data_IF_479596519719
#
_entry.id   IF_479596519719
#
_cell.length_a   1.000
_cell.length_b   1.000
_cell.length_c   1.000
_cell.angle_alpha   90.00
_cell.angle_beta   90.00
_cell.angle_gamma   90.00
#
_symmetry.space_group_name_H-M   'P 1'
#
loop_
_entity.id
_entity.type
_entity.pdbx_description
1 polymer ?
#
# COMPACT_ATOMS: atom_id res chain seq x y z
N UNK A 1 17.57 -13.87 2.34
CA UNK A 1 16.83 -13.96 0.90
C UNK A 1 15.56 -13.52 0.79
N UNK A 2 15.52 -12.24 -0.18
CA UNK A 2 14.08 -11.77 -0.42
C UNK A 2 13.57 -13.21 -1.40
N UNK A 3 12.53 -13.52 -0.70
CA UNK A 3 11.75 -14.41 -2.08
C UNK A 3 10.69 -13.63 -2.86
N UNK A 4 11.61 -13.75 -4.34
CA UNK A 4 10.38 -12.86 -5.28
C UNK A 4 8.90 -13.29 -5.40
N UNK A 5 8.90 -14.64 -4.91
CA UNK A 5 7.33 -14.82 -4.54
C UNK A 5 6.68 -13.59 -4.03
N UNK A 6 7.18 -13.83 -2.57
CA UNK A 6 6.36 -12.95 -1.31
C UNK A 6 5.99 -11.72 -1.80
N UNK A 7 7.63 -11.10 -2.63
CA UNK A 7 7.67 -9.82 -2.73
C UNK A 7 6.29 -9.44 -4.27
N UNK A 8 6.20 -10.08 -4.78
CA UNK A 8 5.13 -9.62 -5.87
C UNK A 8 4.14 -10.07 -5.50
N UNK A 9 3.67 -10.89 -4.41
CA UNK A 9 2.33 -11.11 -3.68
C UNK A 9 2.00 -9.53 -2.99
N UNK A 10 3.04 -9.33 -2.33
CA UNK A 10 2.67 -8.75 -1.38
C UNK A 10 2.88 -6.79 -2.05
N UNK A 11 3.21 -6.76 -3.63
CA UNK A 11 2.93 -5.28 -4.07
C UNK A 11 2.15 -5.88 -5.02
N UNK A 12 1.33 -6.32 -5.41
CA UNK A 12 -0.22 -7.27 -5.53
C UNK A 12 -0.88 -6.75 -4.74
N UNK A 13 -1.28 -7.23 -3.93
CA UNK A 13 -2.00 -6.77 -2.42
C UNK A 13 -1.91 -5.40 -2.06
N UNK A 14 -0.75 -4.50 -1.92
CA UNK A 14 -0.76 -3.01 -1.61
C UNK A 14 -1.15 -2.48 -2.81
N UNK A 15 -0.92 -2.72 -3.96
CA UNK A 15 -2.06 -2.25 -5.32
C UNK A 15 -2.74 -2.25 -4.80
N UNK A 16 -3.92 -3.50 -4.56
CA UNK A 16 -5.43 -3.67 -4.46
C UNK A 16 -6.39 -2.97 -3.24
N UNK A 17 -5.40 -2.94 -2.02
CA UNK A 17 -5.69 -2.18 -0.83
C UNK A 17 -5.40 -0.38 -1.41
N UNK A 18 -4.51 -0.34 -1.98
CA UNK A 18 -4.53 1.15 -2.22
C UNK A 18 -5.62 1.94 -3.28
N UNK A 19 -5.99 0.80 -4.27
CA UNK A 19 -7.13 1.20 -5.09
C UNK A 19 -8.43 0.90 -4.37
N UNK A 20 -8.83 0.41 -3.21
CA UNK A 20 -9.91 0.01 -2.60
C UNK A 20 -9.78 0.98 -1.40
N UNK A 21 -8.81 1.88 -1.20
CA UNK A 21 -8.86 2.89 -0.08
C UNK A 21 -8.97 4.65 -1.14
N UNK A 22 -8.51 4.18 -2.19
CA UNK A 22 -9.06 5.58 -3.18
C UNK A 22 -10.45 5.61 -3.35
N UNK A 23 -11.16 4.52 -3.82
CA UNK A 23 -12.68 4.02 -4.35
C UNK A 23 -13.15 4.92 -3.19
N UNK A 24 -12.93 4.04 -1.93
CA UNK A 24 -13.54 4.28 -0.35
C UNK A 24 -13.71 5.92 -0.46
N UNK A 25 -12.22 6.66 -0.64
CA UNK A 25 -11.98 8.02 -0.46
C UNK A 25 -13.18 8.93 -1.41
N UNK A 26 -12.80 8.11 -2.70
CA UNK A 26 -13.62 9.28 -3.59
C UNK A 26 -15.68 9.14 -3.06
N UNK A 27 -16.11 7.94 -2.77
CA UNK A 27 -17.08 7.84 -2.09
C UNK A 27 -17.90 8.51 -0.82
N UNK A 28 -16.67 9.13 -0.20
CA UNK A 28 -16.92 10.08 0.96
C UNK A 28 -16.64 11.52 1.15
N UNK A 29 -16.28 11.78 -0.34
CA UNK A 29 -15.86 13.12 -0.55
C UNK A 29 -14.76 13.82 -0.27
N UNK A 30 -14.16 12.68 0.06
CA UNK A 30 -12.38 13.00 0.89
C UNK A 30 -11.83 13.64 -0.10
N UNK A 31 -11.85 13.85 -1.41
CA UNK A 31 -11.42 14.26 -2.47
C UNK A 31 -11.18 15.33 -2.85
N UNK A 32 -12.47 16.34 -1.92
CA UNK A 32 -11.87 17.91 -1.91
C UNK A 32 -10.66 18.57 -1.94
N UNK A 33 -10.02 17.93 -0.69
CA UNK A 33 -8.70 18.13 -0.26
C UNK A 33 -7.74 17.95 -1.48
N UNK A 34 -7.69 16.74 -2.23
CA UNK A 34 -7.24 16.53 -3.10
C UNK A 34 -6.80 16.76 -4.69
N UNK A 35 -8.39 17.28 -4.72
CA UNK A 35 -9.01 18.52 -6.32
C UNK A 35 -8.27 20.02 -5.73
N UNK A 36 -8.38 20.21 -4.74
CA UNK A 36 -7.56 21.87 -4.22
C UNK A 36 -6.35 21.66 -4.42
N UNK A 37 -5.31 20.59 -4.24
CA UNK A 37 -3.86 20.59 -3.82
C UNK A 37 -3.83 20.74 -5.92
N UNK A 38 -4.41 19.93 -6.78
CA UNK A 38 -4.36 19.99 -7.93
C UNK A 38 -4.70 21.34 -8.59
N UNK A 39 -5.94 22.05 -8.18
CA UNK A 39 -6.19 23.79 -8.93
C UNK A 39 -4.95 24.45 -8.03
N UNK A 40 -4.27 24.67 -7.02
CA UNK A 40 -3.28 25.12 -6.89
C UNK A 40 -1.72 24.97 -7.46
N UNK A 41 -1.86 23.91 -8.34
CA UNK A 41 -0.33 23.69 -8.85
C UNK A 41 0.40 22.28 -8.13
N UNK A 42 -0.24 21.88 -7.05
CA UNK A 42 0.13 21.13 -6.49
C UNK A 42 0.44 19.73 -6.10
N UNK A 43 -0.11 18.92 -8.19
CA UNK A 43 -0.89 17.61 -8.39
C UNK A 43 0.48 17.23 -8.02
N UNK A 44 1.58 16.97 -7.49
CA UNK A 44 2.22 16.08 -7.55
C UNK A 44 2.53 15.63 -5.78
N UNK A 45 2.14 16.43 -5.14
CA UNK A 45 1.87 16.06 -3.54
C UNK A 45 0.42 15.10 -3.67
N UNK A 46 -0.68 14.91 -4.08
CA UNK A 46 -1.62 13.66 -3.50
C UNK A 46 -0.66 12.73 -4.68
N UNK A 47 0.09 12.85 -5.92
CA UNK A 47 0.81 11.57 -6.09
C UNK A 47 1.83 10.67 -5.37
N UNK A 48 2.60 11.81 -4.88
CA UNK A 48 3.29 11.20 -3.67
C UNK A 48 2.72 10.48 -2.40
N UNK A 49 1.73 10.78 -2.34
CA UNK A 49 1.38 10.59 -0.96
C UNK A 49 0.42 9.12 -1.12
N UNK A 50 -0.23 8.90 -2.63
CA UNK A 50 -0.32 7.69 -2.96
C UNK A 50 0.31 6.29 -3.05
N UNK A 51 1.70 6.78 -3.69
CA UNK A 51 3.08 6.32 -3.84
C UNK A 51 3.57 5.48 -2.10
N UNK A 52 3.12 6.94 -1.33
CA UNK A 52 4.00 6.02 0.24
C UNK A 52 3.11 5.87 0.73
N UNK A 53 1.65 5.63 0.42
CA UNK A 53 0.55 4.54 0.59
C UNK A 53 0.44 3.29 0.55
N UNK A 54 1.08 3.26 -1.05
CA UNK A 54 1.46 2.15 -1.71
C UNK A 54 2.54 1.48 -0.88
N UNK A 55 3.73 2.32 -0.92
CA UNK A 55 4.87 1.55 -0.51
C UNK A 55 5.38 0.77 0.86
N UNK A 56 3.98 1.67 1.89
CA UNK A 56 3.42 1.55 3.35
C UNK A 56 2.75 0.33 3.41
N UNK A 57 1.44 0.20 2.36
CA UNK A 57 1.01 -0.86 2.05
C UNK A 57 1.62 -2.31 2.13
N UNK A 58 2.92 -2.01 0.88
CA UNK A 58 3.33 -3.35 0.36
C UNK A 58 4.37 -3.84 1.18
N UNK A 59 5.12 -2.59 2.31
CA UNK A 59 6.03 -3.17 2.92
C UNK A 59 5.52 -3.86 4.03
N UNK A 60 4.18 -3.74 4.80
CA UNK A 60 4.00 -3.72 5.67
C UNK A 60 3.17 -5.83 5.57
N UNK A 61 2.65 -6.09 4.35
CA UNK A 61 2.11 -6.96 3.82
C UNK A 61 3.18 -8.30 3.94
N UNK A 62 4.67 -7.49 3.42
CA UNK A 62 6.07 -8.63 2.98
C UNK A 62 6.01 -8.67 4.67
N UNK A 63 6.54 -7.70 5.42
CA UNK A 63 6.70 -7.76 7.26
C UNK A 63 6.12 -8.90 8.01
N UNK A 64 4.49 -8.93 7.25
CA UNK A 64 3.82 -10.31 7.89
C UNK A 64 3.85 -11.37 7.07
N UNK A 65 4.21 -11.64 5.80
CA UNK A 65 4.24 -13.03 5.29
C UNK A 65 5.98 -13.16 5.31
N UNK A 66 6.95 -12.20 6.21
CA UNK A 66 8.04 -12.59 6.79
C UNK A 66 7.93 -13.22 8.37
N UNK A 67 7.23 -12.34 9.32
CA UNK A 67 6.86 -12.92 10.46
C UNK A 67 6.32 -14.60 10.60
N UNK A 68 5.34 -14.38 9.40
CA UNK A 68 4.56 -15.93 9.82
C UNK A 68 5.44 -16.93 9.40
N UNK A 69 6.23 -16.69 7.93
CA UNK A 69 7.51 -17.58 7.91
C UNK A 69 8.36 -18.34 8.37
N UNK A 70 8.79 -17.05 9.51
CA UNK A 70 9.13 -16.98 10.52
C UNK A 70 8.62 -18.21 12.06
N UNK A 71 7.89 -17.97 12.49
CA UNK A 71 6.46 -18.40 13.27
C UNK A 71 6.70 -19.94 12.68
N UNK A 72 6.43 -20.24 11.39
CA UNK A 72 5.73 -21.65 11.04
C UNK A 72 7.26 -22.43 11.21
N UNK A 73 8.21 -22.07 10.67
CA UNK A 73 9.85 -22.63 10.52
C UNK A 73 10.12 -22.82 11.94
N UNK A 74 9.33 -21.84 13.46
CA UNK A 74 9.73 -22.46 14.93
C UNK A 74 8.91 -23.14 14.92
N UNK A 75 7.64 -23.39 14.63
CA UNK A 75 6.97 -24.87 15.03
C UNK A 75 7.12 -26.08 14.41
N UNK A 76 8.04 -25.96 13.17
CA UNK A 76 8.42 -26.91 12.20
C UNK A 76 9.30 -27.73 13.34
N UNK A 77 10.15 -27.18 14.40
CA UNK A 77 11.33 -27.53 14.65
C UNK A 77 10.56 -28.44 16.02
#
# INVERSE_FOLDING_TARGET
MINKRQFKVSWTLGAILTIVHLTHAYQNNNFQIMQDFIKIGYWYVPAILIFLKLFIYSSSIYLIFRVVNYTINFFRK
#
